data_IF_025497754560
#
_entry.id   IF_025497754560
#
_cell.length_a   1.000
_cell.length_b   1.000
_cell.length_c   1.000
_cell.angle_alpha   90.00
_cell.angle_beta   90.00
_cell.angle_gamma   90.00
#
_symmetry.space_group_name_H-M   'P 1'
#
loop_
_entity.id
_entity.type
_entity.pdbx_description
1 polymer ?
#
# COMPACT_ATOMS: atom_id res chain seq x y z
N UNK A 1 -4.66 -17.02 -2.29
CA UNK A 1 -5.22 -15.85 -2.88
C UNK A 1 -5.80 -15.26 -1.43
N UNK A 2 -4.91 -15.95 -0.25
CA UNK A 2 -5.31 -15.33 1.60
C UNK A 2 -4.17 -14.63 1.40
N UNK A 3 -2.96 -14.18 1.47
CA UNK A 3 -1.99 -13.14 1.88
C UNK A 3 -2.34 -11.75 1.26
N UNK A 4 -2.20 -11.62 -0.39
CA UNK A 4 -2.67 -10.63 -0.36
C UNK A 4 -3.87 -9.70 -0.04
N UNK A 5 -4.86 -10.81 0.27
CA UNK A 5 -6.18 -10.22 0.96
C UNK A 5 -6.09 -9.50 2.66
N UNK A 6 -5.38 -10.57 3.18
CA UNK A 6 -5.24 -9.55 4.43
C UNK A 6 -3.75 -8.97 4.71
N UNK A 7 -3.32 -8.33 3.71
CA UNK A 7 -2.78 -7.52 3.35
C UNK A 7 -3.30 -6.02 3.03
N UNK A 8 -4.18 -6.36 1.92
CA UNK A 8 -5.06 -5.39 1.57
C UNK A 8 -6.15 -4.57 2.73
N UNK A 9 -6.66 -5.96 3.60
CA UNK A 9 -7.07 -5.76 4.37
C UNK A 9 -6.21 -4.74 6.33
N UNK A 10 -5.62 -4.71 6.21
CA UNK A 10 -4.24 -4.48 6.87
C UNK A 10 -3.96 -2.82 6.92
N UNK A 11 -3.50 -2.42 5.43
CA UNK A 11 -3.82 -1.35 4.69
C UNK A 11 -5.47 -0.60 5.08
N UNK A 12 -6.41 -1.68 4.64
CA UNK A 12 -7.77 -0.60 4.59
C UNK A 12 -7.79 -0.21 6.13
N UNK A 13 -7.96 -1.10 7.17
CA UNK A 13 -7.37 -0.56 8.74
C UNK A 13 -6.64 0.32 8.84
N UNK A 14 -5.77 0.45 8.51
CA UNK A 14 -4.90 1.55 8.57
C UNK A 14 -5.18 2.88 7.91
N UNK A 15 -6.00 3.10 6.89
CA UNK A 15 -6.59 4.57 5.98
C UNK A 15 -7.85 4.48 7.39
N UNK A 16 -8.34 3.70 7.58
CA UNK A 16 -9.35 4.39 8.15
C UNK A 16 -8.87 4.52 9.86
N UNK A 17 -8.23 4.11 10.56
CA UNK A 17 -7.72 4.68 11.50
C UNK A 17 -6.81 6.19 11.23
N UNK A 18 -6.34 6.08 10.18
CA UNK A 18 -5.71 7.80 9.97
C UNK A 18 -6.57 8.37 9.51
N UNK A 19 -7.36 8.03 8.46
CA UNK A 19 -8.97 9.31 8.75
C UNK A 19 -9.32 9.37 9.77
N UNK A 20 -9.41 8.69 10.44
CA UNK A 20 -9.92 9.63 12.02
C UNK A 20 -9.34 10.72 12.69
N UNK A 21 -7.87 10.57 12.56
CA UNK A 21 -6.97 11.17 12.91
C UNK A 21 -6.67 12.18 12.32
N UNK A 22 -6.92 12.31 10.72
CA UNK A 22 -7.18 13.80 9.91
C UNK A 22 -7.84 14.72 9.89
N UNK A 23 -9.31 13.85 10.46
CA UNK A 23 -10.72 15.00 10.75
C UNK A 23 -10.58 15.50 12.32
N UNK A 24 -9.86 14.81 13.02
CA UNK A 24 -9.53 15.67 14.31
C UNK A 24 -8.86 16.48 14.41
N UNK A 25 -7.26 16.46 13.39
CA UNK A 25 -5.97 17.50 13.39
C UNK A 25 -6.75 18.73 12.75
N UNK A 26 -7.82 18.34 11.84
CA UNK A 26 -8.65 19.37 10.93
C UNK A 26 -9.42 19.88 11.78
N UNK A 27 -9.65 19.65 12.77
CA UNK A 27 -11.40 20.11 13.20
C UNK A 27 -10.44 21.05 14.23
N UNK A 28 -9.35 20.21 15.51
CA UNK A 28 -9.10 20.74 16.47
C UNK A 28 -7.56 21.34 16.80
N UNK A 29 -7.18 21.44 15.30
CA UNK A 29 -5.24 21.52 15.35
C UNK A 29 -4.46 21.04 15.86
N UNK A 30 -4.86 19.65 16.29
CA UNK A 30 -4.10 18.71 17.07
C UNK A 30 -4.87 17.45 17.53
N UNK A 31 -3.86 16.58 17.36
CA UNK A 31 -4.55 15.08 17.74
C UNK A 31 -4.38 14.70 19.05
N UNK A 32 -5.44 14.72 19.66
CA UNK A 32 -6.02 14.58 21.31
C UNK A 32 -6.35 12.77 21.94
N UNK A 33 -6.60 12.29 20.69
CA UNK A 33 -7.31 10.56 20.73
C UNK A 33 -6.10 9.90 21.03
N UNK A 34 -5.06 10.05 20.44
CA UNK A 34 -3.95 9.31 20.32
C UNK A 34 -2.88 9.80 20.62
N UNK A 35 -1.84 9.00 21.27
CA UNK A 35 -0.69 8.82 21.51
C UNK A 35 0.37 9.32 20.76
N UNK A 36 1.39 9.99 20.38
CA UNK A 36 2.55 9.76 19.32
C UNK A 36 3.22 8.68 19.53
N UNK A 37 3.36 7.97 20.33
CA UNK A 37 3.56 6.96 20.45
C UNK A 37 2.62 5.77 19.78
N UNK A 38 1.05 5.90 19.42
CA UNK A 38 0.80 5.23 19.31
C UNK A 38 0.66 5.46 17.25
N UNK A 39 0.38 6.64 16.99
CA UNK A 39 1.03 7.19 15.84
C UNK A 39 2.10 6.75 15.10
N UNK A 40 3.65 6.79 15.67
CA UNK A 40 5.08 5.94 15.58
C UNK A 40 4.54 4.78 15.42
N UNK A 41 3.67 4.12 16.00
CA UNK A 41 4.19 2.88 15.77
C UNK A 41 2.63 2.71 14.40
N UNK A 42 2.10 3.39 14.23
CA UNK A 42 0.93 2.89 12.83
C UNK A 42 1.85 3.62 11.85
N UNK A 43 2.69 4.13 11.64
CA UNK A 43 3.71 4.68 10.81
C UNK A 43 4.76 4.25 10.68
N UNK A 44 5.13 3.15 11.55
CA UNK A 44 6.71 1.96 11.30
C UNK A 44 5.73 0.77 10.64
N UNK A 45 4.00 0.41 10.68
CA UNK A 45 3.39 -0.59 9.78
C UNK A 45 3.66 -0.01 9.00
N UNK A 46 2.69 1.48 8.37
CA UNK A 46 2.81 1.68 7.10
C UNK A 46 4.31 1.29 5.92
N UNK A 47 5.48 1.88 7.04
CA UNK A 47 6.55 1.55 6.32
C UNK A 47 7.23 -0.19 5.67
N UNK A 48 6.54 -0.99 6.38
CA UNK A 48 6.74 -2.39 6.39
C UNK A 48 5.58 -2.85 5.15
N UNK A 49 4.02 -2.26 5.23
CA UNK A 49 3.47 -2.56 4.19
C UNK A 49 4.28 -1.51 3.14
N UNK A 50 4.72 -0.43 2.40
CA UNK A 50 5.12 -0.25 1.98
C UNK A 50 6.19 -0.65 0.74
N UNK A 51 7.14 -1.33 2.10
CA UNK A 51 8.61 -2.46 1.59
C UNK A 51 7.43 -3.36 1.14
N UNK A 52 6.51 -4.01 1.43
CA UNK A 52 5.98 -5.35 1.09
C UNK A 52 5.53 -4.95 0.19
N UNK A 53 4.71 -3.76 -0.35
CA UNK A 53 4.28 -3.73 -2.05
C UNK A 53 4.92 -3.48 -2.78
N UNK A 54 6.59 -2.86 -2.61
CA UNK A 54 7.53 -2.92 -3.25
C UNK A 54 8.23 -4.08 -3.89
N UNK A 55 8.42 -4.91 -2.64
CA UNK A 55 8.33 -6.46 -2.75
C UNK A 55 7.70 -7.45 -3.98
N UNK A 56 7.00 -6.94 -3.59
CA UNK A 56 5.30 -7.67 -4.57
C UNK A 56 5.26 -6.85 -5.96
N UNK A 57 5.75 -5.30 -6.49
CA UNK A 57 5.66 -4.67 -7.52
C UNK A 57 6.48 -4.93 -8.22
N UNK A 58 8.03 -5.84 -7.81
CA UNK A 58 9.03 -5.84 -8.80
C UNK A 58 8.97 -7.73 -9.04
N UNK A 59 7.63 -8.28 -8.25
CA UNK A 59 7.51 -9.39 -9.13
C UNK A 59 6.65 -8.97 -10.37
N UNK A 60 5.93 -8.12 -9.87
CA UNK A 60 5.22 -7.54 -11.70
C UNK A 60 5.71 -6.53 -12.19
N UNK A 61 6.91 -6.68 -12.34
CA UNK A 61 8.12 -6.52 -13.81
C UNK A 61 8.29 -7.65 -14.17
N UNK A 62 8.05 -7.48 -15.09
CA UNK A 62 8.54 -8.51 -16.90
C UNK A 62 9.35 -9.48 -16.23
N UNK A 63 9.30 -10.51 -15.77
CA UNK A 63 10.44 -11.22 -14.93
C UNK A 63 11.27 -12.30 -16.20
N UNK A 64 12.51 -12.33 -15.18
CA UNK A 64 13.45 -12.40 -16.45
C UNK A 64 13.45 -13.86 -17.38
N UNK A 65 11.90 -15.10 -16.90
CA UNK A 65 11.91 -16.19 -17.84
C UNK A 65 11.14 -15.65 -19.22
N UNK A 66 10.52 -14.33 -18.76
CA UNK A 66 9.82 -14.01 -20.06
C UNK A 66 10.83 -12.89 -21.38
N UNK A 67 12.41 -12.89 -20.57
CA UNK A 67 13.52 -12.50 -21.36
C UNK A 67 14.18 -13.41 -22.00
N UNK A 68 14.12 -14.92 -21.65
CA UNK A 68 14.63 -16.14 -22.26
C UNK A 68 13.02 -16.38 -23.01
N UNK A 69 12.18 -16.13 -22.61
CA UNK A 69 11.01 -16.97 -23.45
C UNK A 69 10.15 -16.47 -23.81
N UNK A 70 10.15 -15.48 -24.57
CA UNK A 70 9.47 -14.10 -25.47
C UNK A 70 8.04 -14.83 -25.77
N UNK A 71 7.57 -15.93 -25.74
CA UNK A 71 6.41 -16.00 -25.85
C UNK A 71 5.33 -16.21 -24.72
N UNK A 72 5.76 -16.24 -23.72
CA UNK A 72 4.92 -15.94 -22.15
C UNK A 72 5.04 -14.63 -22.07
N UNK A 73 5.37 -13.61 -22.78
CA UNK A 73 5.04 -12.19 -22.03
C UNK A 73 3.45 -11.53 -22.74
N UNK A 74 3.17 -12.32 -23.40
CA UNK A 74 1.55 -12.39 -23.88
C UNK A 74 0.74 -12.42 -23.10
N UNK A 75 0.71 -13.65 -22.56
CA UNK A 75 0.38 -14.26 -21.36
C UNK A 75 0.49 -13.57 -19.80
N UNK A 76 1.80 -12.93 -19.65
CA UNK A 76 2.18 -12.46 -18.63
C UNK A 76 1.20 -11.08 -18.51
N UNK A 77 1.13 -10.65 -19.75
CA UNK A 77 0.48 -9.67 -19.56
C UNK A 77 -1.09 -9.36 -19.15
N UNK A 78 -1.47 -10.70 -19.99
CA UNK A 78 -2.86 -10.85 -19.73
C UNK A 78 -3.43 -10.95 -18.13
N UNK A 79 -2.45 -11.86 -17.69
CA UNK A 79 -2.53 -12.21 -15.97
C UNK A 79 -2.56 -10.55 -15.39
N UNK A 80 -1.89 -10.34 -15.42
CA UNK A 80 -1.33 -8.49 -14.88
C UNK A 80 -2.65 -7.85 -15.02
N UNK A 81 -2.91 -7.84 -16.16
CA UNK A 81 -4.15 -6.73 -16.80
C UNK A 81 -5.38 -7.78 -16.24
N UNK A 82 -5.59 -9.25 -15.71
CA UNK A 82 -6.46 -9.37 -15.05
C UNK A 82 -6.82 -8.95 -13.66
N UNK A 83 -5.99 -9.18 -12.93
CA UNK A 83 -5.58 -8.99 -11.40
C UNK A 83 -5.61 -7.64 -11.09
N UNK A 84 -5.10 -6.40 -12.29
CA UNK A 84 -5.15 -5.35 -11.85
C UNK A 84 -3.94 -4.82 -11.09
N UNK A 85 -2.81 -5.58 -11.69
CA UNK A 85 -1.90 -5.27 -10.30
C UNK A 85 -1.29 -3.77 -10.32
N UNK A 86 -0.90 -3.58 -11.46
CA UNK A 86 -0.27 -2.29 -11.58
C UNK A 86 -1.48 -1.38 -11.04
N UNK A 87 -2.78 -1.09 -11.23
CA UNK A 87 -3.97 0.61 -10.61
C UNK A 87 -3.57 -0.40 -9.36
N UNK A 88 -3.69 -1.20 -8.42
CA UNK A 88 -3.74 -0.95 -7.33
C UNK A 88 -2.09 -1.18 -6.18
N UNK A 89 -1.14 -1.78 -7.37
CA UNK A 89 -0.72 -1.04 -6.50
C UNK A 89 0.14 0.94 -6.59
N UNK A 90 -0.33 1.11 -7.47
CA UNK A 90 -0.63 2.78 -7.38
C UNK A 90 -1.00 3.64 -6.60
N UNK A 91 -3.03 2.93 -6.49
CA UNK A 91 -3.52 3.32 -5.48
C UNK A 91 -3.09 3.42 -4.17
N UNK A 92 -2.33 2.70 -3.85
CA UNK A 92 -1.73 1.89 -2.71
C UNK A 92 -0.59 2.85 -2.32
N UNK A 93 0.56 2.86 -3.42
CA UNK A 93 1.28 4.50 -2.96
C UNK A 93 0.82 5.44 -3.00
N UNK A 94 -0.32 6.29 -3.47
CA UNK A 94 -1.20 7.62 -2.83
C UNK A 94 -1.66 7.35 -1.54
N UNK A 95 -2.12 6.08 -0.99
CA UNK A 95 -2.56 6.57 0.44
C UNK A 95 -1.98 6.47 1.28
N UNK A 96 -0.69 5.73 1.14
CA UNK A 96 0.54 6.08 2.01
C UNK A 96 1.48 7.47 2.45
N UNK A 97 1.21 7.98 0.71
CA UNK A 97 1.89 9.37 0.83
C UNK A 97 0.55 10.38 1.61
N UNK A 98 -0.21 10.13 1.41
CA UNK A 98 -1.57 11.26 2.11
C UNK A 98 -1.17 10.74 3.30
N UNK A 99 -0.94 9.33 4.02
CA UNK A 99 -0.27 9.42 5.73
C UNK A 99 0.99 9.87 5.98
N UNK A 100 1.75 9.87 5.12
CA UNK A 100 2.99 10.88 5.55
C UNK A 100 2.69 12.26 6.06
N UNK A 101 2.01 12.97 4.89
CA UNK A 101 1.39 14.22 4.85
C UNK A 101 1.03 15.08 6.02
N UNK A 102 -0.32 13.98 6.22
CA UNK A 102 -0.56 13.60 8.08
C UNK A 102 0.27 13.90 8.65
N UNK A 103 1.20 13.35 9.03
CA UNK A 103 2.41 13.21 9.84
C UNK A 103 3.51 14.41 10.23
N UNK A 104 3.42 15.09 8.92
CA UNK A 104 4.87 15.94 8.77
C UNK A 104 3.97 17.48 8.88
#
# INVERSE_FOLDING_TARGET
>A
SSRLAAFAESVQQSIEDTRGLAAELAAKGDIVSQSQRDIARTYGRLILDRHTIYLYADVLDTPDVCWENPDLDPLYRLVNKYLELSPRVELLNSRVDVVRELLS
#
